data_IF_609716981739
#
_entry.id   IF_609716981739
#
_cell.length_a   1.000
_cell.length_b   1.000
_cell.length_c   1.000
_cell.angle_alpha   90.00
_cell.angle_beta   90.00
_cell.angle_gamma   90.00
#
_symmetry.space_group_name_H-M   'P 1'
#
loop_
_entity.id
_entity.type
_entity.pdbx_description
1 polymer ?
#
# COMPACT_ATOMS: atom_id res chain seq x y z
N UNK A 1 -24.35 14.58 29.44
CA UNK A 1 -25.34 14.46 28.15
C UNK A 1 -25.62 13.54 27.55
N UNK A 2 -26.06 12.37 28.27
CA UNK A 2 -26.45 11.81 26.53
C UNK A 2 -27.17 12.30 25.50
N UNK A 3 -26.08 12.21 24.63
CA UNK A 3 -26.96 12.44 23.29
C UNK A 3 -27.53 11.30 23.06
N UNK A 4 -28.42 11.43 23.15
CA UNK A 4 -29.83 9.81 22.22
C UNK A 4 -28.88 9.80 20.35
N UNK A 5 -28.55 9.39 20.04
CA UNK A 5 -28.08 8.94 18.64
C UNK A 5 -29.20 8.84 17.59
N UNK A 6 -30.43 9.49 17.60
CA UNK A 6 -31.40 9.00 17.00
C UNK A 6 -31.10 8.09 15.59
N UNK A 7 -32.27 6.99 15.61
CA UNK A 7 -32.41 5.86 14.58
C UNK A 7 -31.70 6.73 13.31
N UNK A 8 -32.12 7.82 12.93
CA UNK A 8 -31.78 8.30 11.79
C UNK A 8 -29.90 8.77 11.90
N UNK A 9 -29.51 8.89 12.88
CA UNK A 9 -28.13 8.97 12.29
C UNK A 9 -27.20 7.28 12.46
N UNK A 10 -28.28 6.61 12.82
CA UNK A 10 -27.42 4.77 12.64
C UNK A 10 -27.84 4.72 10.89
N UNK A 11 -28.90 5.27 10.47
CA UNK A 11 -29.17 4.90 9.10
C UNK A 11 -28.14 5.48 8.13
N UNK A 12 -27.95 6.92 8.46
CA UNK A 12 -27.11 7.78 7.68
C UNK A 12 -25.62 6.85 7.71
N UNK A 13 -24.96 6.30 8.49
CA UNK A 13 -23.95 5.91 8.62
C UNK A 13 -23.81 4.42 7.98
N UNK A 14 -25.41 3.37 8.28
CA UNK A 14 -25.29 2.23 7.26
C UNK A 14 -24.84 1.90 6.14
N UNK A 15 -26.08 3.39 5.07
CA UNK A 15 -25.61 3.43 3.69
C UNK A 15 -24.48 3.48 2.94
N UNK A 16 -22.96 3.74 3.70
CA UNK A 16 -22.12 4.01 3.08
C UNK A 16 -21.53 2.46 2.93
N UNK A 17 -22.17 1.82 4.31
CA UNK A 17 -21.06 0.28 4.21
C UNK A 17 -22.20 -0.44 3.24
N UNK A 18 -23.17 -0.38 3.35
CA UNK A 18 -23.86 -1.16 2.18
C UNK A 18 -23.71 -0.62 0.85
N UNK A 19 -23.35 0.20 0.49
CA UNK A 19 -22.74 0.78 -0.62
C UNK A 19 -21.69 0.11 -1.10
N UNK A 20 -20.64 0.12 -0.39
CA UNK A 20 -19.59 -0.74 -0.21
C UNK A 20 -19.51 -2.06 -0.56
N UNK A 21 -20.57 -2.64 0.35
CA UNK A 21 -20.83 -4.28 0.21
C UNK A 21 -20.98 -4.61 -1.30
N UNK A 22 -22.22 -3.71 -1.73
CA UNK A 22 -22.42 -3.48 -3.17
C UNK A 22 -21.58 -3.38 -4.16
N UNK A 23 -20.66 -2.45 -3.75
CA UNK A 23 -19.20 -2.46 -5.00
C UNK A 23 -18.41 -3.88 -5.05
N UNK A 24 -18.60 -4.45 -3.59
CA UNK A 24 -17.67 -5.40 -3.66
C UNK A 24 -18.06 -7.07 -4.46
N UNK A 25 -19.73 -6.86 -4.89
CA UNK A 25 -20.09 -7.81 -5.79
C UNK A 25 -19.55 -7.85 -6.77
N UNK A 26 -19.45 -6.63 -7.19
CA UNK A 26 -18.83 -6.35 -8.62
C UNK A 26 -17.56 -7.41 -8.66
N UNK A 27 -16.90 -7.46 -7.80
CA UNK A 27 -15.83 -7.76 -7.86
C UNK A 27 -15.84 -9.06 -7.59
N UNK A 28 -16.67 -9.81 -6.98
CA UNK A 28 -17.20 -11.21 -6.58
C UNK A 28 -17.61 -11.83 -8.00
N UNK A 29 -18.82 -11.05 -8.88
CA UNK A 29 -18.95 -11.72 -10.04
C UNK A 29 -17.92 -11.10 -11.07
N UNK A 30 -17.26 -10.49 -11.14
CA UNK A 30 -15.69 -10.94 -12.10
C UNK A 30 -15.03 -11.96 -11.46
N UNK A 31 -15.04 -12.00 -10.55
CA UNK A 31 -14.25 -13.33 -10.29
C UNK A 31 -14.68 -15.12 -10.46
N UNK A 32 -16.38 -14.91 -10.32
CA UNK A 32 -16.92 -16.04 -11.08
C UNK A 32 -16.48 -15.99 -12.61
N UNK A 33 -16.68 -15.26 -13.26
CA UNK A 33 -16.92 -15.06 -14.75
C UNK A 33 -14.92 -15.24 -15.29
N UNK A 34 -14.08 -14.91 -14.54
CA UNK A 34 -12.81 -15.11 -14.51
C UNK A 34 -12.34 -16.47 -15.22
N UNK A 35 -12.25 -17.32 -16.23
CA UNK A 35 -11.75 -18.48 -16.42
C UNK A 35 -10.51 -18.30 -15.67
N UNK A 36 -10.52 -19.91 -15.14
CA UNK A 36 -9.13 -20.10 -14.30
C UNK A 36 -7.97 -20.15 -15.23
N UNK A 37 -6.73 -19.67 -15.00
CA UNK A 37 -6.20 -19.86 -15.78
C UNK A 37 -5.52 -21.44 -16.11
N UNK A 38 -5.02 -21.99 -16.96
CA UNK A 38 -4.61 -23.55 -17.32
C UNK A 38 -3.47 -23.88 -16.35
N UNK A 39 -3.53 -24.17 -15.60
CA UNK A 39 -2.34 -24.78 -14.51
C UNK A 39 -1.96 -26.37 -15.12
N UNK A 40 -0.87 -26.61 -15.86
CA UNK A 40 -0.92 -27.44 -16.58
C UNK A 40 -0.32 -28.93 -15.67
N UNK A 41 0.34 -28.26 -14.42
CA UNK A 41 0.66 -29.15 -13.54
C UNK A 41 -0.33 -29.21 -12.22
N UNK A 42 -0.99 -29.90 -12.43
CA UNK A 42 -1.79 -30.83 -11.16
C UNK A 42 -0.82 -31.49 -9.94
N UNK A 43 0.41 -30.67 -9.58
CA UNK A 43 0.66 -31.67 -8.79
C UNK A 43 0.08 -31.62 -7.37
N UNK A 44 -0.64 -33.20 -7.04
CA UNK A 44 -1.05 -33.21 -5.14
C UNK A 44 0.27 -32.84 -4.48
N UNK A 45 -0.06 -32.01 -3.95
CA UNK A 45 1.21 -31.71 -3.16
C UNK A 45 0.50 -31.95 -1.74
N UNK A 46 1.45 -32.33 -0.61
CA UNK A 46 0.83 -32.20 0.51
C UNK A 46 0.66 -30.82 1.30
N UNK A 47 -0.42 -30.57 2.18
CA UNK A 47 -0.24 -29.22 3.19
C UNK A 47 0.43 -28.92 3.19
N UNK A 48 1.67 -29.68 4.03
CA UNK A 48 3.26 -29.27 3.81
C UNK A 48 3.86 -28.84 3.24
N UNK A 49 4.54 -29.38 2.29
CA UNK A 49 4.93 -29.20 1.00
C UNK A 49 4.66 -28.20 0.10
N UNK A 50 3.00 -27.57 0.08
CA UNK A 50 2.91 -26.43 -0.49
C UNK A 50 2.59 -25.05 0.52
N UNK A 51 3.58 -25.46 1.54
CA UNK A 51 4.63 -23.96 1.98
C UNK A 51 6.11 -24.10 2.27
N UNK A 52 6.75 -25.62 2.38
CA UNK A 52 7.66 -25.91 2.40
C UNK A 52 8.60 -25.58 0.76
N UNK A 53 8.18 -26.13 -0.06
CA UNK A 53 8.74 -26.21 -1.48
C UNK A 53 8.56 -24.86 -2.02
N UNK A 54 7.91 -23.69 -1.88
CA UNK A 54 7.93 -22.41 -2.46
C UNK A 54 8.99 -21.49 -1.63
N UNK A 55 9.50 -21.93 -0.55
CA UNK A 55 10.57 -21.42 0.42
C UNK A 55 11.44 -22.06 -0.07
N UNK A 56 12.17 -23.14 -0.60
CA UNK A 56 13.04 -23.72 -1.00
C UNK A 56 13.42 -23.43 -2.35
N UNK A 57 12.49 -23.28 -3.01
CA UNK A 57 12.53 -22.85 -4.78
C UNK A 57 13.30 -20.96 -4.58
N UNK A 58 12.73 -20.58 -3.67
CA UNK A 58 13.07 -19.12 -3.74
C UNK A 58 14.88 -19.37 -3.44
N UNK A 59 14.86 -19.86 -1.87
CA UNK A 59 16.32 -19.67 -1.69
C UNK A 59 16.86 -20.63 -2.64
N UNK A 60 16.64 -21.14 -3.42
CA UNK A 60 17.54 -22.53 -4.59
C UNK A 60 17.64 -20.89 -5.44
N UNK A 61 17.22 -20.36 -5.75
CA UNK A 61 17.22 -19.12 -7.06
C UNK A 61 17.74 -18.09 -6.83
N UNK A 62 17.64 -17.69 -5.67
CA UNK A 62 18.68 -16.26 -5.28
C UNK A 62 19.62 -16.67 -3.64
N UNK A 63 19.94 -18.49 -3.89
CA UNK A 63 21.03 -18.25 -2.83
C UNK A 63 20.45 -17.57 -1.22
N UNK A 64 20.64 -18.38 -0.18
CA UNK A 64 20.62 -17.58 1.16
C UNK A 64 20.64 -16.83 1.27
N UNK A 65 22.10 -16.46 1.13
CA UNK A 65 22.42 -14.57 1.44
C UNK A 65 21.34 -13.92 0.62
N UNK A 66 21.28 -13.76 -0.86
CA UNK A 66 20.90 -12.77 -1.46
C UNK A 66 19.34 -13.06 -1.36
N UNK A 67 18.91 -14.15 -0.78
CA UNK A 67 17.45 -14.43 -0.24
C UNK A 67 16.91 -13.74 1.02
N UNK A 68 17.95 -13.68 1.78
CA UNK A 68 18.11 -13.18 3.31
C UNK A 68 17.95 -11.67 2.78
N UNK A 69 18.71 -10.97 2.07
CA UNK A 69 18.47 -9.40 1.53
C UNK A 69 17.17 -9.03 1.02
N UNK A 70 16.85 -9.73 -0.08
CA UNK A 70 15.82 -9.61 -0.82
C UNK A 70 14.73 -9.58 0.65
N UNK A 71 14.62 -10.44 1.20
CA UNK A 71 13.50 -10.15 2.24
C UNK A 71 13.76 -9.03 3.24
N UNK A 72 14.73 -8.58 3.94
CA UNK A 72 15.23 -7.79 4.37
C UNK A 72 14.74 -6.42 3.48
N UNK A 73 14.54 -6.39 2.12
CA UNK A 73 14.37 -5.38 1.24
C UNK A 73 13.11 -4.98 1.34
N UNK A 74 12.35 -6.15 1.45
CA UNK A 74 11.15 -6.25 1.10
C UNK A 74 10.09 -6.00 2.64
N UNK A 75 10.73 -6.44 3.94
CA UNK A 75 10.16 -6.31 4.82
C UNK A 75 10.07 -4.41 5.14
N UNK A 76 11.75 -3.82 5.19
CA UNK A 76 11.89 -2.91 5.41
C UNK A 76 11.28 -1.63 4.71
N UNK A 77 11.15 -2.18 3.38
CA UNK A 77 10.65 -0.94 2.46
C UNK A 77 9.21 -0.24 2.75
N UNK A 78 8.43 -0.86 2.98
CA UNK A 78 7.10 0.00 3.16
C UNK A 78 7.45 -0.27 5.18
N UNK A 79 7.81 -0.47 5.76
CA UNK A 79 7.81 0.06 7.16
C UNK A 79 7.54 1.65 7.47
N UNK A 80 8.21 2.57 7.14
CA UNK A 80 8.14 3.62 7.67
C UNK A 80 6.41 3.83 6.87
N UNK A 81 5.76 3.96 5.86
CA UNK A 81 4.48 3.97 5.52
C UNK A 81 3.32 3.33 6.36
N UNK A 82 3.90 1.76 7.31
CA UNK A 82 3.11 1.42 7.95
C UNK A 82 2.64 1.97 9.47
N UNK A 83 4.20 2.43 9.81
CA UNK A 83 4.40 3.07 11.09
C UNK A 83 3.64 4.36 10.97
N UNK A 84 4.16 5.53 9.49
CA UNK A 84 3.72 6.66 9.64
C UNK A 84 1.80 6.95 9.39
N UNK A 85 1.44 6.08 8.66
CA UNK A 85 0.28 5.59 8.45
C UNK A 85 -0.92 6.33 9.18
N UNK A 86 -1.40 5.53 10.71
CA UNK A 86 -2.06 5.23 11.83
C UNK A 86 -1.66 6.69 12.45
N UNK A 87 -0.46 7.22 12.17
CA UNK A 87 -0.03 8.48 13.09
C UNK A 87 -0.14 9.78 12.53
N UNK A 88 -0.80 9.62 11.53
CA UNK A 88 -1.01 11.13 10.52
C UNK A 88 -1.57 11.76 11.19
N UNK A 89 -3.37 11.06 10.94
CA UNK A 89 -3.96 11.80 11.86
C UNK A 89 -4.61 12.57 12.93
N UNK A 90 -3.86 12.36 14.12
CA UNK A 90 -3.16 12.43 15.85
C UNK A 90 -2.24 13.60 15.37
N UNK A 91 -1.08 13.65 14.83
CA UNK A 91 0.14 14.55 14.15
C UNK A 91 -0.73 15.89 14.02
N UNK A 92 -1.45 15.81 12.77
CA UNK A 92 -2.15 17.18 11.99
C UNK A 92 -3.08 17.55 13.57
N UNK A 93 -3.98 16.75 13.92
CA UNK A 93 -4.60 16.94 15.31
C UNK A 93 -3.50 18.19 16.42
N UNK A 94 -2.98 17.06 16.51
CA UNK A 94 -1.38 18.03 17.87
C UNK A 94 -1.45 18.87 17.12
N UNK A 95 -1.10 19.03 15.64
CA UNK A 95 -0.68 20.43 14.96
C UNK A 95 -1.73 21.53 15.28
N UNK A 96 -3.08 21.32 16.38
CA UNK A 96 -3.84 22.46 15.75
C UNK A 96 -4.91 22.01 14.32
N UNK A 97 -4.77 21.50 13.99
CA UNK A 97 -5.82 21.20 12.44
C UNK A 97 -7.28 20.93 12.87
N UNK A 98 -8.21 21.60 12.75
CA UNK A 98 -9.93 20.87 13.05
C UNK A 98 -9.71 19.88 11.76
N UNK A 99 -11.01 19.15 12.39
CA UNK A 99 -11.26 17.63 11.88
C UNK A 99 -11.69 17.74 10.48
N UNK A 100 -12.25 18.73 10.29
CA UNK A 100 -12.93 19.57 9.33
C UNK A 100 -11.99 20.07 7.80
N UNK A 101 -10.97 21.06 7.96
CA UNK A 101 -9.99 20.91 7.15
C UNK A 101 -9.05 19.63 7.22
N UNK A 102 -8.78 18.69 8.02
CA UNK A 102 -8.19 17.35 8.11
C UNK A 102 -8.90 16.63 6.91
N UNK A 103 -10.39 16.32 6.99
CA UNK A 103 -11.21 15.56 6.21
C UNK A 103 -11.51 16.45 4.94
N UNK A 104 -11.01 17.65 4.77
CA UNK A 104 -12.00 18.15 3.20
C UNK A 104 -10.08 17.76 2.52
N UNK A 105 -8.91 18.62 3.14
CA UNK A 105 -8.16 18.46 2.57
C UNK A 105 -7.27 17.48 2.41
N UNK A 106 -7.01 16.70 3.61
CA UNK A 106 -6.36 15.19 3.27
C UNK A 106 -6.98 13.97 2.28
N UNK A 107 -8.85 13.65 2.42
CA UNK A 107 -9.17 13.39 1.37
C UNK A 107 -9.40 13.37 -0.49
N UNK A 108 -9.06 14.94 -0.28
CA UNK A 108 -9.06 14.90 -2.10
C UNK A 108 -7.80 15.58 -2.53
N UNK A 109 -6.51 16.11 -1.77
CA UNK A 109 -5.44 16.14 -2.27
C UNK A 109 -4.86 14.62 -1.90
N UNK A 110 -4.97 13.87 -0.77
CA UNK A 110 -4.37 12.72 -1.13
C UNK A 110 -4.75 11.79 -2.13
N UNK A 111 -6.09 11.93 -2.48
CA UNK A 111 -6.71 10.58 -3.12
C UNK A 111 -5.74 11.81 -5.24
N UNK A 112 -5.97 12.39 -4.78
CA UNK A 112 -5.35 13.24 -6.21
C UNK A 112 -3.77 12.69 -6.51
N UNK A 113 -2.99 13.07 -5.02
CA UNK A 113 -1.70 12.82 -5.55
C UNK A 113 -1.31 11.39 -5.43
N UNK A 114 -1.94 10.43 -4.75
CA UNK A 114 -1.71 8.80 -4.88
C UNK A 114 -2.10 8.70 -6.42
N UNK A 115 -2.93 9.28 -6.75
CA UNK A 115 -3.67 8.69 -8.45
C UNK A 115 -2.65 9.06 -8.92
N UNK A 116 -1.58 10.10 -8.91
CA UNK A 116 -0.83 10.28 -9.67
C UNK A 116 0.16 9.64 -10.03
N UNK A 117 1.05 9.67 -8.28
CA UNK A 117 2.19 9.25 -7.78
C UNK A 117 1.96 7.91 -8.51
N UNK A 118 0.85 6.77 -8.57
CA UNK A 118 0.33 5.11 -9.11
C UNK A 118 0.94 5.40 -10.56
N UNK A 119 0.06 6.33 -11.03
CA UNK A 119 1.13 6.23 -12.65
C UNK A 119 2.42 6.76 -12.98
N UNK A 120 2.77 7.53 -12.22
CA UNK A 120 4.13 8.08 -12.91
C UNK A 120 5.06 6.67 -11.85
N UNK A 121 4.94 6.17 -10.70
CA UNK A 121 5.35 4.64 -10.45
C UNK A 121 5.68 3.94 -11.54
N UNK A 122 4.67 3.18 -12.02
CA UNK A 122 4.61 2.99 -13.66
C UNK A 122 5.26 3.24 -15.04
N UNK A 123 5.38 4.81 -15.34
CA UNK A 123 6.05 5.17 -15.65
C UNK A 123 7.76 5.06 -15.56
N UNK A 124 8.09 5.48 -14.39
CA UNK A 124 9.35 5.49 -14.30
C UNK A 124 10.31 3.83 -13.79
N UNK A 125 9.21 2.74 -13.63
CA UNK A 125 9.79 1.49 -14.21
C UNK A 125 9.90 0.74 -15.51
N UNK A 126 8.79 1.61 -16.37
CA UNK A 126 8.78 1.59 -17.76
C UNK A 126 10.37 2.05 -18.57
N UNK A 127 10.85 3.15 -17.66
CA UNK A 127 11.79 4.06 -18.11
C UNK A 127 13.02 3.79 -17.57
N UNK A 128 12.82 3.55 -16.36
CA UNK A 128 14.32 3.58 -15.31
C UNK A 128 14.59 1.91 -14.97
N UNK A 129 13.32 1.69 -15.33
CA UNK A 129 13.54 -0.06 -14.61
C UNK A 129 13.64 -0.27 -13.26
N UNK A 130 13.11 -1.22 -13.17
CA UNK A 130 12.76 -1.30 -12.02
C UNK A 130 13.32 -1.24 -10.73
N UNK A 131 14.93 -1.65 -10.58
CA UNK A 131 15.70 -1.07 -9.14
C UNK A 131 15.86 0.14 -9.19
N UNK A 132 16.12 0.89 -10.11
CA UNK A 132 16.04 2.51 -9.90
C UNK A 132 14.97 3.27 -9.69
N UNK A 133 13.45 2.50 -9.86
CA UNK A 133 12.35 3.36 -9.34
C UNK A 133 12.59 2.92 -8.33
N UNK A 134 12.72 2.01 -7.57
CA UNK A 134 12.99 1.42 -5.74
C UNK A 134 13.47 2.50 -5.34
N UNK A 135 14.70 2.90 -5.38
CA UNK A 135 15.40 3.68 -5.31
C UNK A 135 14.94 5.29 -5.25
N UNK A 136 14.19 5.57 -6.40
CA UNK A 136 13.32 6.73 -6.61
C UNK A 136 12.27 6.92 -5.62
N UNK A 137 11.42 5.74 -5.80
CA UNK A 137 10.87 5.20 -4.43
C UNK A 137 11.32 5.85 -2.95
N UNK A 138 12.11 5.29 -2.73
CA UNK A 138 12.85 5.25 -0.75
C UNK A 138 13.30 6.66 -0.83
N UNK A 139 13.71 7.46 -1.53
CA UNK A 139 13.94 8.89 -1.88
C UNK A 139 12.92 10.01 -1.58
N UNK A 140 11.51 9.32 -2.28
CA UNK A 140 10.40 10.16 -2.16
C UNK A 140 9.93 10.22 -0.72
N UNK A 141 9.91 9.24 -0.49
CA UNK A 141 9.69 8.68 1.08
C UNK A 141 10.10 9.24 2.07
N UNK A 142 11.62 9.37 1.91
CA UNK A 142 12.58 10.43 2.49
C UNK A 142 12.36 11.79 2.40
N UNK A 143 12.21 12.57 2.08
CA UNK A 143 11.94 14.01 1.32
C UNK A 143 10.36 13.62 1.95
N UNK A 144 9.69 13.19 2.14
CA UNK A 144 8.30 13.08 2.48
C UNK A 144 8.37 13.10 3.75
N UNK A 145 9.12 12.23 4.82
CA UNK A 145 9.16 12.10 6.23
C UNK A 145 9.95 13.54 6.47
N UNK A 146 10.91 14.01 6.09
CA UNK A 146 11.63 15.36 6.21
C UNK A 146 10.54 16.30 6.64
N UNK A 147 9.67 16.62 5.64
CA UNK A 147 8.55 17.32 5.15
C UNK A 147 8.23 17.39 6.55
N UNK A 148 7.56 15.99 7.11
CA UNK A 148 6.98 15.75 8.08
C UNK A 148 7.10 16.71 9.56
N UNK A 149 8.98 16.68 9.75
CA UNK A 149 9.78 17.11 10.70
C UNK A 149 9.54 18.47 10.42
N UNK A 150 9.63 18.81 9.18
CA UNK A 150 9.83 20.53 9.17
C UNK A 150 8.24 21.15 9.70
N UNK A 151 7.27 20.43 9.30
CA UNK A 151 6.38 20.80 9.86
C UNK A 151 5.83 20.67 10.92
N UNK A 152 6.29 19.58 12.04
CA UNK A 152 6.15 20.11 13.31
C UNK A 152 6.52 20.90 14.19
N UNK A 153 7.63 21.94 13.38
CA UNK A 153 7.93 22.97 14.31
C UNK A 153 7.89 24.23 13.78
N UNK A 154 6.71 24.12 13.06
CA UNK A 154 6.18 25.12 11.64
C UNK A 154 4.85 25.28 12.62
N UNK A 155 4.60 26.99 12.17
CA UNK A 155 2.95 27.45 13.08
C UNK A 155 2.17 26.77 11.91
N UNK A 156 0.42 26.13 12.22
CA UNK A 156 -0.07 25.16 11.45
C UNK A 156 -0.74 25.99 10.14
N UNK A 157 -0.61 25.94 9.39
CA UNK A 157 -1.18 26.52 8.01
C UNK A 157 -1.62 25.55 7.21
N UNK A 158 -2.48 25.54 6.05
CA UNK A 158 -3.53 25.05 5.36
C UNK A 158 -2.91 24.80 4.24
N UNK A 159 -1.62 25.71 3.83
CA UNK A 159 -1.01 25.34 2.58
C UNK A 159 0.21 24.53 2.72
N UNK A 160 1.08 24.52 3.89
CA UNK A 160 1.53 23.68 4.94
C UNK A 160 1.14 22.36 4.83
N UNK A 161 -0.01 22.41 4.80
CA UNK A 161 -0.74 20.80 4.96
C UNK A 161 -0.90 20.02 3.76
N UNK A 162 -1.55 20.69 3.07
CA UNK A 162 -1.81 20.20 1.65
C UNK A 162 -0.31 19.68 0.67
N UNK A 163 1.15 20.43 0.95
CA UNK A 163 2.02 19.86 0.59
C UNK A 163 2.60 18.84 1.43
N UNK A 164 2.14 18.61 2.22
CA UNK A 164 2.93 17.72 3.16
C UNK A 164 1.87 16.34 2.65
N UNK A 165 0.41 16.45 2.42
CA UNK A 165 -0.29 15.89 2.53
C UNK A 165 -0.16 14.92 0.60
N UNK A 166 0.39 16.23 -0.15
CA UNK A 166 0.89 16.17 -0.91
C UNK A 166 1.64 14.94 -1.56
N UNK A 167 2.60 15.21 -0.72
CA UNK A 167 4.35 14.92 -1.19
C UNK A 167 3.70 13.08 -0.46
N UNK A 168 3.53 12.88 0.82
CA UNK A 168 3.24 12.03 1.47
C UNK A 168 2.68 10.88 0.70
N UNK A 169 1.67 11.14 0.00
CA UNK A 169 0.49 10.53 -0.82
C UNK A 169 1.00 10.06 -1.87
N UNK A 170 1.78 11.10 -2.64
CA UNK A 170 2.05 10.74 -4.31
C UNK A 170 3.11 9.75 -3.64
N UNK A 171 4.53 10.22 -2.80
CA UNK A 171 5.49 9.07 -2.59
C UNK A 171 4.93 7.92 -2.41
N UNK A 172 3.94 7.68 -1.36
CA UNK A 172 3.03 6.45 -1.11
C UNK A 172 2.93 5.46 -1.97
N UNK A 173 1.64 6.53 -3.26
CA UNK A 173 1.47 6.00 -4.91
C UNK A 173 2.66 5.34 -6.00
N UNK A 174 3.99 6.17 -5.98
CA UNK A 174 4.66 5.45 -6.50
C UNK A 174 5.43 4.14 -5.56
N UNK A 175 5.45 4.09 -4.34
CA UNK A 175 6.30 3.14 -3.78
C UNK A 175 5.16 2.03 -3.87
N UNK A 176 3.79 2.35 -3.61
CA UNK A 176 3.10 1.22 -4.08
C UNK A 176 2.74 0.20 -5.33
N UNK A 177 3.06 0.93 -6.52
CA UNK A 177 3.43 0.18 -7.43
C UNK A 177 4.53 -0.26 -7.82
N UNK A 178 5.78 0.26 -7.45
CA UNK A 178 7.12 0.18 -7.75
C UNK A 178 7.24 -1.35 -6.84
N UNK A 179 6.57 -1.44 -5.50
CA UNK A 179 6.76 -2.14 -4.79
C UNK A 179 6.03 -3.63 -4.90
N UNK A 180 4.42 -3.32 -5.50
CA UNK A 180 3.67 -4.47 -5.99
C UNK A 180 4.52 -5.08 -7.27
N UNK A 181 5.54 -4.21 -8.19
CA UNK A 181 6.15 -4.81 -9.31
C UNK A 181 7.34 -5.31 -9.01
N UNK A 182 8.01 -5.33 -7.68
CA UNK A 182 9.07 -6.02 -7.35
C UNK A 182 9.14 -7.42 -6.81
N UNK A 183 7.60 -7.21 -5.65
CA UNK A 183 7.26 -8.29 -5.33
C UNK A 183 6.62 -9.60 -6.27
N UNK A 184 6.09 -8.89 -7.54
CA UNK A 184 6.06 -10.06 -8.29
C UNK A 184 6.91 -10.30 -9.29
N UNK A 185 8.02 -9.51 -9.44
CA UNK A 185 9.62 -9.72 -9.91
C UNK A 185 10.59 -11.07 -9.28
N UNK A 186 10.19 -11.28 -7.97
CA UNK A 186 10.61 -11.91 -6.78
C UNK A 186 10.17 -13.33 -7.20
N UNK A 187 8.84 -13.60 -7.76
CA UNK A 187 7.65 -14.91 -7.13
C UNK A 187 8.47 -15.70 -8.72
N UNK A 188 7.92 -17.09 -8.31
CA UNK A 188 8.15 -17.97 -9.21
C UNK A 188 7.31 -18.36 -10.33
N UNK A 189 7.03 -18.82 -11.80
CA UNK A 189 5.74 -18.83 -11.74
C UNK A 189 5.39 -20.29 -11.78
N UNK A 190 5.73 -21.08 -10.81
CA UNK A 190 5.35 -22.19 -10.33
C UNK A 190 4.48 -22.03 -9.39
N UNK A 191 5.01 -21.45 -8.74
CA UNK A 191 4.46 -21.10 -6.83
C UNK A 191 3.99 -19.67 -6.47
N UNK A 192 3.34 -19.21 -8.12
CA UNK A 192 2.82 -17.47 -7.95
C UNK A 192 2.32 -17.22 -6.69
N UNK A 193 1.32 -17.77 -6.41
CA UNK A 193 0.15 -17.86 -5.30
C UNK A 193 0.79 -17.52 -3.80
N UNK A 194 1.52 -18.86 -3.55
CA UNK A 194 2.30 -18.62 -2.23
C UNK A 194 3.23 -17.91 -1.77
N UNK A 195 4.16 -17.87 -3.42
CA UNK A 195 5.41 -17.01 -2.70
C UNK A 195 5.21 -15.43 -2.67
N UNK A 196 3.83 -15.01 -3.17
CA UNK A 196 3.47 -13.92 -3.50
C UNK A 196 2.77 -13.49 -2.21
N UNK A 197 2.08 -14.41 -1.24
CA UNK A 197 1.13 -14.42 -0.21
C UNK A 197 2.47 -13.65 0.99
N UNK A 198 3.37 -14.84 0.87
CA UNK A 198 4.48 -15.36 1.65
C UNK A 198 5.35 -14.21 1.59
N UNK A 199 5.82 -13.19 0.72
CA UNK A 199 6.37 -11.87 0.66
C UNK A 199 5.62 -11.06 1.10
N UNK A 200 4.18 -11.18 0.95
CA UNK A 200 3.27 -9.45 1.07
C UNK A 200 3.11 -10.16 3.10
N UNK A 201 3.06 -10.87 3.72
CA UNK A 201 3.01 -11.09 4.49
C UNK A 201 4.03 -10.60 5.95
N UNK A 202 5.17 -10.26 5.41
CA UNK A 202 6.19 -9.60 5.87
C UNK A 202 6.29 -8.12 5.53
#
# INVERSE_FOLDING_TARGET
>A
YGRSRGLGDVYKRQNPYFLMSALMLIGLIALLITPEGKNNEKRELTFLENFYEPIKDFIKRFNLFAASILLLIVATYRLTDIVMGPMANPFYIDMGFSLTEIGSIVKIVALIASIIGLFLGGILIKKAGLYRSLLFGAFAVMISNVLFSIVAISEPNLNLLSIIVFTDSFSAGIVGTVNIAFLTSLVSKKFTATQYALLTSF
#
